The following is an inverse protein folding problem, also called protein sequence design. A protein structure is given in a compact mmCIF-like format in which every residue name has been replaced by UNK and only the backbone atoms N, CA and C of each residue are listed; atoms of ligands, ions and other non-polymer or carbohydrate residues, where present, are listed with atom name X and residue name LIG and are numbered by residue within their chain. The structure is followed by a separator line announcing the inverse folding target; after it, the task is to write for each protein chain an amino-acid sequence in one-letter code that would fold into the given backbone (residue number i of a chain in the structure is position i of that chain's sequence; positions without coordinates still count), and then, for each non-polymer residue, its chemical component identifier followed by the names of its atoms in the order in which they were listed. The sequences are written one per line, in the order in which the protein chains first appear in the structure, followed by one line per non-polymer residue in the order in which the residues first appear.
data_IF_880747476359
#
_entry.id   IF_880747476359
#
_cell.length_a   1.000
_cell.length_b   1.000
_cell.length_c   1.000
_cell.angle_alpha   90.00
_cell.angle_beta   90.00
_cell.angle_gamma   90.00
#
_symmetry.space_group_name_H-M   'P 1'
#
loop_
_entity.id
_entity.type
_entity.pdbx_description
1 polymer ?
#
# COMPACT_ATOMS: atom_id res chain seq x y z
N UNK A 1 -2.78 -13.97 1.95
CA UNK A 1 -3.85 -12.95 1.41
C UNK A 1 -4.89 -14.33 0.57
N UNK A 2 -5.99 -14.33 1.06
CA UNK A 2 -6.78 -15.13 0.12
C UNK A 2 -6.42 -14.45 -1.62
N UNK A 3 -6.35 -13.40 -1.95
CA UNK A 3 -6.15 -12.73 -3.41
C UNK A 3 -4.56 -14.58 -4.10
N UNK A 4 -3.73 -14.25 -3.20
CA UNK A 4 -3.08 -15.28 -3.77
C UNK A 4 -3.45 -17.02 -4.06
N UNK A 5 -4.41 -17.03 -3.62
CA UNK A 5 -5.09 -18.19 -4.06
C UNK A 5 -6.02 -18.64 -4.49
N UNK A 6 -6.55 -17.66 -5.15
CA UNK A 6 -7.95 -16.94 -6.05
C UNK A 6 -7.42 -17.68 -7.52
N UNK A 7 -5.87 -17.92 -8.19
CA UNK A 7 -5.64 -17.66 -9.54
C UNK A 7 -5.42 -16.88 -10.29
N UNK A 8 -6.56 -15.62 -9.66
CA UNK A 8 -6.60 -14.60 -10.56
C UNK A 8 -5.15 -13.49 -10.77
N UNK A 9 -4.49 -13.58 -11.66
CA UNK A 9 -2.81 -13.22 -11.61
C UNK A 9 -3.64 -11.54 -12.30
N UNK A 10 -4.18 -11.29 -12.20
CA UNK A 10 -4.53 -9.84 -12.34
C UNK A 10 -4.76 -9.09 -10.92
N UNK A 11 -5.24 -9.83 -9.98
CA UNK A 11 -5.37 -9.37 -8.58
C UNK A 11 -4.32 -9.63 -7.77
N UNK A 12 -3.30 -10.83 -8.12
CA UNK A 12 -2.24 -11.00 -7.43
C UNK A 12 -0.99 -9.71 -8.24
N UNK A 13 -1.12 -9.16 -9.74
CA UNK A 13 -0.40 -8.67 -9.95
C UNK A 13 -0.73 -6.98 -8.99
N UNK A 14 -1.55 -6.46 -9.32
CA UNK A 14 -2.32 -5.46 -8.33
C UNK A 14 -1.44 -5.47 -6.94
N UNK A 15 -2.15 -6.60 -6.17
CA UNK A 15 -1.76 -6.63 -4.64
C UNK A 15 -0.36 -6.66 -4.78
N UNK A 16 0.59 -7.07 -4.98
CA UNK A 16 1.62 -7.48 -5.22
C UNK A 16 2.25 -5.59 -5.48
N UNK A 17 1.95 -4.87 -5.94
CA UNK A 17 1.86 -3.30 -6.27
C UNK A 17 1.75 -3.19 -5.41
N UNK A 18 0.67 -2.86 -4.55
CA UNK A 18 0.17 -2.32 -3.68
C UNK A 18 0.97 -2.39 -2.35
N UNK A 19 1.11 -3.59 -2.32
CA UNK A 19 2.02 -4.09 -0.94
C UNK A 19 3.75 -3.95 -0.91
N UNK A 20 4.33 -3.71 -2.34
CA UNK A 20 5.66 -3.05 -2.34
C UNK A 20 5.45 -1.30 -2.17
N UNK A 21 4.44 -0.85 -2.97
CA UNK A 21 4.28 0.60 -2.34
C UNK A 21 4.04 1.23 -0.67
N UNK A 22 3.00 -0.19 -0.10
CA UNK A 22 3.00 -0.06 1.30
C UNK A 22 4.73 -0.05 2.00
N UNK A 23 5.17 -1.12 1.99
CA UNK A 23 6.89 -1.20 2.59
C UNK A 23 7.58 -0.26 1.98
N UNK A 24 7.59 -0.15 0.86
CA UNK A 24 8.67 1.42 0.58
C UNK A 24 7.68 2.82 1.33
N UNK A 25 6.77 3.28 1.51
CA UNK A 25 6.00 4.15 2.28
C UNK A 25 6.41 3.90 3.98
N UNK A 26 6.47 2.65 4.55
CA UNK A 26 6.69 2.52 5.63
C UNK A 26 8.56 2.78 6.02
N UNK A 27 9.59 2.37 5.42
CA UNK A 27 10.38 2.02 5.38
C UNK A 27 11.19 3.29 4.76
N UNK A 28 11.31 3.44 3.01
CA UNK A 28 11.81 4.88 2.50
C UNK A 28 10.85 5.71 1.91
N UNK A 29 10.05 6.37 2.62
CA UNK A 29 9.03 7.11 1.60
C UNK A 29 9.69 8.39 0.77
N UNK A 30 10.69 8.34 1.32
CA UNK A 30 11.65 8.85 0.41
C UNK A 30 11.74 9.06 -1.39
N UNK A 31 11.61 7.57 -1.31
CA UNK A 31 11.45 6.85 -2.54
C UNK A 31 10.42 6.80 -3.61
N UNK A 32 9.17 7.22 -2.86
CA UNK A 32 7.82 7.59 -3.42
C UNK A 32 7.79 8.68 -4.00
N UNK A 33 8.49 9.53 -3.60
CA UNK A 33 9.01 11.18 -4.11
C UNK A 33 9.04 10.99 -5.89
N UNK A 34 10.27 10.65 -5.53
CA UNK A 34 10.99 10.53 -7.12
C UNK A 34 10.34 8.72 -7.61
N UNK A 35 9.39 8.07 -7.36
CA UNK A 35 8.37 7.33 -8.06
C UNK A 35 8.00 7.65 -9.41
N UNK A 36 7.83 7.09 -10.39
CA UNK A 36 6.63 6.92 -11.26
C UNK A 36 5.56 6.33 -10.84
N UNK A 37 4.71 6.88 -10.00
CA UNK A 37 3.61 6.37 -9.51
C UNK A 37 2.18 6.83 -10.84
N UNK A 38 1.07 5.48 -10.63
CA UNK A 38 0.20 5.73 -11.82
C UNK A 38 -0.92 6.31 -10.58
N UNK A 39 -1.99 7.01 -11.06
CA UNK A 39 -3.00 7.27 -10.38
C UNK A 39 -3.77 6.48 -9.19
N UNK A 40 -3.78 4.81 -9.63
CA UNK A 40 -3.81 3.96 -8.93
C UNK A 40 -3.03 4.04 -7.46
N UNK A 41 -1.92 3.94 -7.86
CA UNK A 41 -0.86 3.79 -6.87
C UNK A 41 -0.68 5.25 -5.80
N UNK A 42 -1.25 6.37 -6.23
CA UNK A 42 -1.30 7.90 -5.66
C UNK A 42 -2.71 7.15 -4.49
N UNK A 43 -3.74 7.06 -5.04
CA UNK A 43 -4.85 6.82 -4.39
C UNK A 43 -4.78 5.79 -3.77
N UNK A 44 -4.15 4.72 -3.41
CA UNK A 44 -3.86 3.54 -2.54
C UNK A 44 -2.95 4.35 -1.47
N UNK A 45 -1.67 5.09 -1.91
CA UNK A 45 -1.08 5.82 -0.86
C UNK A 45 -1.72 6.38 -0.08
N UNK A 46 -2.73 7.19 -0.17
CA UNK A 46 -3.32 8.77 0.35
C UNK A 46 -4.20 7.73 1.19
N UNK A 47 -5.29 6.41 0.62
CA UNK A 47 -5.52 5.80 1.67
C UNK A 47 -5.00 4.63 2.69
N UNK A 48 -3.73 4.80 2.12
CA UNK A 48 -2.57 4.22 2.96
C UNK A 48 -2.59 5.39 4.26
N UNK A 49 -2.03 6.26 3.55
CA UNK A 49 -1.65 7.45 4.90
C UNK A 49 -3.27 7.75 5.87
N UNK A 50 -4.09 7.83 5.15
CA UNK A 50 -5.52 8.04 6.10
C UNK A 50 -5.75 6.98 7.06
N UNK A 51 -5.40 5.66 6.81
CA UNK A 51 -5.55 4.79 7.24
C UNK A 51 -4.95 4.94 8.70
N UNK A 52 -3.59 5.23 8.40
CA UNK A 52 -2.79 4.69 9.37
C UNK A 52 -2.91 6.28 10.28
N UNK A 53 -2.96 7.17 9.83
CA UNK A 53 -3.88 8.49 10.42
C UNK A 53 -4.71 8.34 11.42
N UNK A 54 -5.64 7.52 11.17
CA UNK A 54 -6.96 7.31 11.78
C UNK A 54 -6.42 6.01 12.80
N UNK A 55 -5.37 5.15 12.44
CA UNK A 55 -5.09 3.95 13.62
C UNK A 55 -4.17 4.21 14.88
N UNK A 56 -3.56 5.88 14.82
CA UNK A 56 -2.83 6.35 16.20
C UNK A 56 -3.17 6.45 17.26
N UNK A 57 -3.79 5.75 17.46
CA UNK A 57 -5.00 6.37 18.65
C UNK A 57 -5.69 5.14 19.31
N UNK A 58 -5.16 3.65 19.66
CA UNK A 58 -6.18 3.10 20.49
C UNK A 58 -5.22 1.85 20.74
N UNK A 59 -3.81 1.34 20.18
CA UNK A 59 -3.26 -0.33 20.39
C UNK A 59 -2.05 0.19 21.39
N UNK A 60 -2.58 0.18 22.94
CA UNK A 60 -1.84 0.71 23.76
C UNK A 60 -2.80 -0.02 25.08
N UNK A 61 -3.19 -1.39 25.32
CA UNK A 61 -3.75 -2.13 26.32
C UNK A 61 -2.78 -3.28 26.20
#
# INVERSE_FOLDING_TARGET
PEVLLSGNHGAISRWRRQEALRRTWLRRPDLLSKARLSESDREFLAELSGSLAAGNGTDAV
#
